data_IF_109930079326
#
_entry.id   IF_109930079326
#
_cell.length_a   1.000
_cell.length_b   1.000
_cell.length_c   1.000
_cell.angle_alpha   90.00
_cell.angle_beta   90.00
_cell.angle_gamma   90.00
#
_symmetry.space_group_name_H-M   'P 1'
#
loop_
_entity.id
_entity.type
_entity.pdbx_description
1 polymer ?
#
# COMPACT_ATOMS: atom_id res chain seq x y z
N UNK A 1 -32.12 66.52 50.83
CA UNK A 1 -31.61 65.31 49.81
C UNK A 1 -31.93 64.11 49.76
N UNK A 2 -33.33 63.54 49.71
CA UNK A 2 -34.27 62.46 49.67
C UNK A 2 -35.13 62.68 48.92
N UNK A 3 -35.35 63.64 48.33
CA UNK A 3 -36.78 63.77 47.31
C UNK A 3 -36.49 63.30 45.88
N UNK A 4 -34.86 63.06 45.43
CA UNK A 4 -34.61 62.78 44.07
C UNK A 4 -34.38 61.49 43.36
N UNK A 5 -34.36 60.76 44.29
CA UNK A 5 -34.75 59.01 44.34
C UNK A 5 -35.89 58.47 44.46
N UNK A 6 -37.16 58.89 44.78
CA UNK A 6 -38.31 58.57 44.29
C UNK A 6 -39.28 58.63 43.19
N UNK A 7 -38.60 59.03 42.01
CA UNK A 7 -39.17 59.93 40.89
C UNK A 7 -38.88 58.78 39.70
N UNK A 8 -37.80 57.99 39.82
CA UNK A 8 -37.07 57.71 38.64
C UNK A 8 -38.12 55.53 38.24
N UNK A 9 -38.54 55.11 39.61
CA UNK A 9 -39.36 54.12 39.62
C UNK A 9 -40.90 54.36 38.87
N UNK A 10 -41.50 55.29 38.69
CA UNK A 10 -42.45 55.68 38.16
C UNK A 10 -42.29 55.32 36.30
N UNK A 11 -41.35 55.79 35.94
CA UNK A 11 -40.95 55.24 34.11
C UNK A 11 -40.73 53.99 33.94
N UNK A 12 -40.60 52.81 34.82
CA UNK A 12 -40.24 51.67 34.41
C UNK A 12 -41.17 50.77 34.52
N UNK A 13 -42.43 51.15 34.77
CA UNK A 13 -43.59 49.94 34.59
C UNK A 13 -44.41 50.08 33.87
N UNK A 14 -44.32 51.47 33.26
CA UNK A 14 -45.07 51.27 31.44
C UNK A 14 -44.33 50.74 30.64
N UNK A 15 -43.67 50.81 30.26
CA UNK A 15 -42.73 49.72 29.62
C UNK A 15 -42.88 48.46 28.82
N UNK A 16 -42.94 47.96 30.82
CA UNK A 16 -43.27 46.21 30.97
C UNK A 16 -44.35 46.12 30.31
N UNK A 17 -45.42 46.39 30.80
CA UNK A 17 -46.41 46.54 30.44
C UNK A 17 -47.15 46.39 29.28
N UNK A 18 -46.71 47.85 28.54
CA UNK A 18 -47.12 47.94 26.90
C UNK A 18 -46.21 46.86 26.29
N UNK A 19 -44.90 46.52 26.50
CA UNK A 19 -44.57 45.26 25.60
C UNK A 19 -45.40 44.21 26.24
N UNK A 20 -45.80 43.76 27.12
CA UNK A 20 -46.86 42.52 27.58
C UNK A 20 -47.87 42.29 26.34
N UNK A 21 -48.72 43.61 26.33
CA UNK A 21 -49.93 43.56 26.00
C UNK A 21 -49.58 43.83 24.62
N UNK A 22 -48.89 44.26 23.67
CA UNK A 22 -48.36 44.39 22.71
C UNK A 22 -48.13 42.52 22.03
N UNK A 23 -47.96 41.90 22.79
CA UNK A 23 -47.27 40.21 23.10
C UNK A 23 -48.13 39.38 22.94
N UNK A 24 -49.27 40.03 23.20
CA UNK A 24 -50.82 39.13 23.44
C UNK A 24 -51.77 39.38 22.02
N UNK A 25 -51.69 40.10 21.58
CA UNK A 25 -52.61 40.61 20.32
C UNK A 25 -52.12 39.43 19.66
N UNK A 26 -53.32 38.89 18.76
CA UNK A 26 -53.07 37.68 17.60
C UNK A 26 -52.07 37.93 16.11
N UNK A 27 -52.03 39.17 16.01
CA UNK A 27 -50.98 39.49 15.04
C UNK A 27 -49.52 38.81 15.08
N UNK A 28 -49.08 39.78 16.42
CA UNK A 28 -47.85 39.14 17.00
C UNK A 28 -47.44 38.09 17.02
N UNK A 29 -48.92 36.99 17.58
CA UNK A 29 -48.92 35.27 17.49
C UNK A 29 -48.20 34.57 16.42
N UNK A 30 -49.09 35.32 15.41
CA UNK A 30 -49.10 34.66 13.91
C UNK A 30 -47.82 35.18 13.85
N UNK A 31 -47.25 36.61 14.03
CA UNK A 31 -45.60 36.35 13.40
C UNK A 31 -44.63 35.83 13.88
N UNK A 32 -44.87 35.53 14.85
CA UNK A 32 -44.00 34.78 16.00
C UNK A 32 -43.64 33.44 15.68
N UNK A 33 -45.18 32.92 15.33
CA UNK A 33 -45.60 31.27 14.86
C UNK A 33 -45.03 31.07 13.25
N UNK A 34 -44.92 32.07 12.42
CA UNK A 34 -44.35 32.22 11.39
C UNK A 34 -43.19 32.23 11.21
N UNK A 35 -42.64 33.12 11.84
CA UNK A 35 -40.84 33.11 11.87
C UNK A 35 -40.49 32.23 12.48
N UNK A 36 -41.39 31.36 13.71
CA UNK A 36 -40.77 29.81 14.12
C UNK A 36 -41.14 28.96 13.32
N UNK A 37 -41.76 28.99 12.29
CA UNK A 37 -42.10 27.76 11.28
C UNK A 37 -41.01 28.39 10.13
N UNK A 38 -40.72 29.52 9.72
CA UNK A 38 -39.42 29.86 8.35
C UNK A 38 -38.03 29.01 9.24
N UNK A 39 -37.58 29.45 10.41
CA UNK A 39 -36.62 28.88 10.67
C UNK A 39 -36.92 27.44 11.10
N UNK A 40 -37.82 26.89 11.55
CA UNK A 40 -37.52 25.40 11.44
C UNK A 40 -37.41 24.48 9.97
N UNK A 41 -38.04 25.26 9.27
CA UNK A 41 -37.74 24.86 7.62
C UNK A 41 -35.94 25.40 6.94
N UNK A 42 -36.07 26.29 7.58
CA UNK A 42 -34.48 26.25 7.54
C UNK A 42 -33.68 25.48 7.97
N UNK A 43 -33.84 25.41 9.56
CA UNK A 43 -32.80 23.92 9.95
C UNK A 43 -32.80 22.78 9.65
N UNK A 44 -34.03 22.05 9.35
CA UNK A 44 -34.33 20.95 8.52
C UNK A 44 -33.23 20.78 7.06
N UNK A 45 -33.71 21.84 6.15
CA UNK A 45 -32.95 22.20 5.19
C UNK A 45 -31.69 21.72 5.52
N UNK A 46 -31.39 22.47 6.51
CA UNK A 46 -29.70 22.52 6.75
C UNK A 46 -28.61 21.33 7.47
N UNK A 47 -30.02 20.34 8.48
CA UNK A 47 -29.46 19.52 8.99
C UNK A 47 -29.74 18.41 7.73
N UNK A 48 -30.58 18.32 6.93
CA UNK A 48 -30.44 17.36 5.62
C UNK A 48 -29.73 17.38 4.69
N UNK A 49 -28.79 18.59 4.47
CA UNK A 49 -27.66 18.77 3.24
C UNK A 49 -26.69 18.82 3.98
N UNK A 50 -26.18 18.53 5.73
CA UNK A 50 -25.22 18.27 6.17
C UNK A 50 -25.26 16.73 6.44
N UNK A 51 -26.47 15.87 6.66
CA UNK A 51 -26.30 14.59 6.31
C UNK A 51 -26.23 14.00 5.14
N UNK A 52 -26.74 14.60 4.24
CA UNK A 52 -26.59 14.51 2.53
C UNK A 52 -25.27 14.45 2.70
N UNK A 53 -24.24 15.50 2.30
CA UNK A 53 -22.82 15.78 2.52
C UNK A 53 -21.84 14.67 3.17
N UNK A 54 -22.72 14.49 4.56
CA UNK A 54 -21.93 13.26 5.11
C UNK A 54 -21.69 11.92 4.64
N UNK A 55 -22.75 11.89 3.95
CA UNK A 55 -23.15 10.65 3.32
C UNK A 55 -22.01 10.49 1.98
N UNK A 56 -22.83 11.52 1.12
CA UNK A 56 -22.12 11.80 0.05
C UNK A 56 -20.35 11.74 -0.01
N UNK A 57 -19.63 12.51 0.97
CA UNK A 57 -18.37 12.55 1.14
C UNK A 57 -17.58 10.94 1.33
N UNK A 58 -18.14 10.26 2.50
CA UNK A 58 -18.13 8.72 2.87
C UNK A 58 -18.28 8.08 1.66
N UNK A 59 -18.82 7.85 0.68
CA UNK A 59 -18.74 7.05 -0.92
C UNK A 59 -18.20 7.24 -1.41
N UNK A 60 -17.90 9.14 -2.14
CA UNK A 60 -17.01 9.37 -2.55
C UNK A 60 -15.66 8.88 -2.33
N UNK A 61 -15.12 8.96 -0.94
CA UNK A 61 -13.90 8.54 -0.73
C UNK A 61 -13.52 7.49 -0.88
N UNK A 62 -14.67 6.61 -0.45
CA UNK A 62 -14.52 4.64 -0.04
C UNK A 62 -14.11 4.29 -1.38
N UNK A 63 -15.04 5.21 -2.74
CA UNK A 63 -15.18 4.54 -3.78
C UNK A 63 -13.75 5.04 -5.11
N UNK A 64 -13.53 6.05 -4.34
CA UNK A 64 -12.22 6.93 -4.99
C UNK A 64 -10.67 5.82 -4.28
N UNK A 65 -11.01 5.62 -2.66
CA UNK A 65 -9.43 4.84 -2.24
C UNK A 65 -9.66 3.42 -2.66
N UNK A 66 -10.96 2.66 -3.33
CA UNK A 66 -10.54 1.29 -3.34
C UNK A 66 -10.15 1.55 -5.45
N UNK A 67 -10.13 2.57 -5.90
CA UNK A 67 -9.82 2.45 -6.96
C UNK A 67 -8.42 3.04 -7.52
N UNK A 68 -7.99 4.19 -5.97
CA UNK A 68 -6.21 4.05 -5.83
C UNK A 68 -5.86 2.79 -5.65
N UNK A 69 -6.55 2.30 -4.57
CA UNK A 69 -5.59 0.64 -4.66
C UNK A 69 -5.50 -0.27 -5.37
N UNK A 70 -6.57 -0.31 -5.63
CA UNK A 70 -6.52 -1.03 -7.54
C UNK A 70 -6.07 -0.85 -8.42
N UNK A 71 -5.49 0.37 -9.04
CA UNK A 71 -4.43 0.95 -9.91
C UNK A 71 -3.01 0.65 -9.20
N UNK A 72 -2.86 1.06 -8.08
CA UNK A 72 -1.59 1.42 -7.52
C UNK A 72 -1.45 -0.63 -6.86
N UNK A 73 -2.25 -1.69 -7.10
CA UNK A 73 -1.89 -2.80 -6.96
C UNK A 73 -1.60 -3.84 -8.32
N UNK A 74 -2.48 -2.89 -9.25
CA UNK A 74 -1.92 -3.06 -10.50
C UNK A 74 -0.99 -2.53 -11.31
N UNK A 75 -0.15 -1.66 -10.60
CA UNK A 75 1.03 -1.40 -10.96
C UNK A 75 2.31 -2.02 -10.29
N UNK A 76 1.84 -2.14 -8.87
CA UNK A 76 2.92 -3.20 -7.76
C UNK A 76 3.14 -4.57 -8.99
N UNK A 77 1.92 -4.86 -9.19
CA UNK A 77 2.29 -6.22 -9.89
C UNK A 77 2.43 -6.27 -11.87
N UNK A 78 2.71 -5.34 -12.10
CA UNK A 78 3.17 -5.23 -13.31
C UNK A 78 4.83 -4.77 -13.19
N UNK A 79 5.45 -3.86 -12.53
CA UNK A 79 6.56 -4.17 -11.38
C UNK A 79 7.04 -5.36 -11.17
N UNK A 80 6.28 -5.77 -10.22
CA UNK A 80 6.83 -7.22 -10.16
C UNK A 80 7.07 -8.16 -11.10
N UNK A 81 6.33 -8.59 -11.79
CA UNK A 81 5.94 -9.55 -13.32
C UNK A 81 7.40 -9.00 -14.25
N UNK A 82 7.54 -7.48 -14.53
CA UNK A 82 8.72 -7.10 -14.98
C UNK A 82 10.20 -7.84 -14.43
N UNK A 83 10.16 -7.35 -13.53
CA UNK A 83 11.17 -8.20 -12.67
C UNK A 83 11.94 -9.52 -12.88
N UNK A 84 10.73 -10.14 -12.33
CA UNK A 84 10.59 -11.99 -13.15
C UNK A 84 11.07 -12.09 -14.24
N UNK A 85 10.44 -11.60 -15.26
CA UNK A 85 10.53 -11.30 -16.75
C UNK A 85 11.83 -11.43 -17.12
N UNK A 86 12.47 -10.19 -16.53
CA UNK A 86 13.90 -9.95 -16.29
C UNK A 86 15.02 -11.08 -15.93
N UNK A 87 14.70 -11.91 -14.76
CA UNK A 87 15.35 -12.75 -14.51
C UNK A 87 14.92 -14.24 -15.53
N UNK A 88 14.15 -14.16 -16.21
CA UNK A 88 13.15 -15.40 -17.27
C UNK A 88 14.23 -14.91 -18.32
N UNK A 89 14.48 -14.01 -18.93
CA UNK A 89 15.34 -13.68 -20.25
C UNK A 89 16.86 -14.34 -19.51
N UNK A 90 17.52 -14.22 -18.29
CA UNK A 90 18.68 -14.46 -17.96
C UNK A 90 18.93 -16.25 -18.31
N UNK A 91 17.52 -16.75 -17.36
CA UNK A 91 17.66 -17.85 -17.19
C UNK A 91 17.46 -18.50 -18.54
N UNK A 92 17.37 -17.80 -19.58
CA UNK A 92 17.17 -18.66 -20.97
C UNK A 92 18.39 -19.01 -21.67
N UNK A 93 19.43 -18.01 -21.27
CA UNK A 93 20.22 -17.96 -22.26
C UNK A 93 21.46 -19.13 -22.17
N UNK A 94 21.61 -19.69 -23.19
CA UNK A 94 22.76 -21.05 -23.31
C UNK A 94 23.60 -21.09 -22.24
N UNK A 95 24.44 -19.79 -22.20
CA UNK A 95 25.35 -19.61 -20.86
C UNK A 95 25.27 -20.09 -19.66
N UNK A 96 23.82 -19.73 -19.11
CA UNK A 96 23.19 -19.70 -18.19
C UNK A 96 23.16 -21.29 -18.00
N UNK A 97 22.32 -21.74 -18.26
CA UNK A 97 21.77 -23.32 -19.04
C UNK A 97 23.16 -23.94 -18.78
N UNK A 98 23.98 -23.52 -18.61
CA UNK A 98 25.52 -24.32 -18.56
C UNK A 98 25.75 -25.07 -17.29
N UNK A 99 25.00 -24.68 -16.19
CA UNK A 99 25.43 -24.92 -14.93
C UNK A 99 26.53 -23.99 -13.99
N UNK A 100 27.63 -24.24 -14.93
CA UNK A 100 28.73 -24.10 -14.32
C UNK A 100 28.87 -22.31 -14.03
N UNK A 101 29.16 -22.11 -13.01
CA UNK A 101 29.48 -21.27 -11.84
C UNK A 101 30.08 -19.76 -12.49
N UNK A 102 31.23 -19.97 -13.35
CA UNK A 102 31.97 -18.77 -13.91
C UNK A 102 31.50 -18.19 -15.23
N UNK A 103 30.72 -19.08 -15.53
CA UNK A 103 30.15 -18.60 -16.95
C UNK A 103 28.81 -17.91 -16.63
N UNK A 104 27.91 -18.75 -15.79
CA UNK A 104 26.85 -18.07 -14.92
C UNK A 104 27.33 -16.31 -14.63
N UNK A 105 27.96 -16.37 -13.86
CA UNK A 105 28.98 -15.01 -13.48
C UNK A 105 28.71 -14.41 -14.17
N UNK A 106 29.75 -14.07 -15.29
CA UNK A 106 29.78 -13.95 -16.40
C UNK A 106 28.58 -13.25 -17.12
N UNK A 107 27.61 -14.46 -17.38
CA UNK A 107 25.99 -13.84 -17.27
C UNK A 107 25.18 -13.00 -17.08
N UNK A 108 25.45 -13.10 -15.75
CA UNK A 108 24.83 -12.19 -14.80
C UNK A 108 25.45 -10.15 -14.60
N UNK A 109 26.91 -10.68 -14.86
CA UNK A 109 27.98 -9.18 -15.04
C UNK A 109 27.57 -8.66 -16.37
N UNK A 110 27.46 -9.54 -17.40
CA UNK A 110 26.77 -9.01 -18.82
C UNK A 110 25.34 -7.81 -18.48
N UNK A 111 24.49 -9.08 -18.21
CA UNK A 111 23.05 -8.10 -18.02
C UNK A 111 22.65 -7.58 -16.81
N UNK A 112 23.25 -7.03 -16.28
CA UNK A 112 23.74 -6.28 -15.18
C UNK A 112 22.61 -5.59 -15.14
N UNK A 113 22.41 -4.90 -16.75
CA UNK A 113 21.17 -3.82 -16.19
C UNK A 113 19.39 -4.77 -16.00
N UNK A 114 19.57 -5.59 -16.48
CA UNK A 114 18.11 -6.80 -16.18
C UNK A 114 18.38 -7.00 -14.35
N UNK A 115 19.78 -6.84 -13.91
CA UNK A 115 19.13 -7.67 -12.62
C UNK A 115 19.40 -5.99 -11.71
N UNK A 116 19.90 -4.72 -11.91
CA UNK A 116 19.94 -3.85 -11.41
C UNK A 116 18.95 -3.14 -10.27
N UNK A 117 17.65 -3.30 -10.67
CA UNK A 117 16.72 -3.20 -9.04
C UNK A 117 16.94 -4.19 -7.80
N UNK A 118 17.31 -5.67 -8.20
CA UNK A 118 18.24 -6.27 -6.92
C UNK A 118 19.36 -5.98 -6.31
N UNK A 119 20.01 -5.63 -6.91
CA UNK A 119 21.32 -4.76 -6.71
C UNK A 119 21.98 -3.86 -5.94
N UNK A 120 20.91 -2.99 -6.21
CA UNK A 120 20.93 -1.51 -5.56
C UNK A 120 20.57 -1.45 -4.42
N UNK A 121 19.95 -2.41 -4.06
CA UNK A 121 19.03 -2.84 -2.43
C UNK A 121 19.68 -3.48 -1.38
N UNK A 122 20.89 -4.55 -2.12
CA UNK A 122 21.57 -4.89 -1.54
C UNK A 122 21.50 -6.56 -1.03
N UNK A 123 20.25 -7.03 -1.17
CA UNK A 123 19.52 -8.34 -1.75
C UNK A 123 19.98 -9.24 -2.54
N UNK A 124 20.28 -8.41 -3.53
CA UNK A 124 21.21 -8.99 -4.64
C UNK A 124 20.33 -9.96 -5.88
N UNK A 125 20.70 -10.73 -6.58
CA UNK A 125 20.80 -12.33 -7.27
C UNK A 125 21.61 -13.35 -6.62
N UNK A 126 20.92 -14.81 -6.71
CA UNK A 126 21.76 -15.87 -6.17
C UNK A 126 21.22 -16.56 -7.21
N UNK A 127 21.98 -17.51 -7.70
CA UNK A 127 22.27 -18.76 -8.40
C UNK A 127 22.26 -20.26 -7.58
N UNK A 128 21.24 -20.81 -7.11
CA UNK A 128 21.44 -22.16 -6.98
C UNK A 128 21.39 -23.25 -7.71
N UNK A 129 22.66 -24.53 -7.66
CA UNK A 129 22.29 -25.36 -8.41
C UNK A 129 21.54 -26.57 -8.02
N UNK A 130 21.74 -27.43 -9.32
CA UNK A 130 20.92 -28.32 -9.34
C UNK A 130 20.05 -28.76 -7.81
N UNK A 131 21.06 -28.65 -6.96
CA UNK A 131 20.86 -29.61 -5.46
C UNK A 131 20.21 -28.67 -4.46
N UNK A 132 20.15 -27.34 -4.52
CA UNK A 132 19.98 -26.14 -3.83
C UNK A 132 21.23 -25.61 -3.17
N UNK A 133 22.00 -25.45 -3.33
CA UNK A 133 22.93 -24.88 -3.02
C UNK A 133 23.81 -23.88 -3.82
N UNK A 134 23.89 -22.47 -3.18
CA UNK A 134 24.43 -21.02 -3.73
C UNK A 134 25.90 -21.38 -4.11
N UNK A 135 25.58 -21.14 -5.64
CA UNK A 135 26.80 -20.95 -6.71
C UNK A 135 27.48 -20.15 -6.72
N UNK A 136 26.26 -19.03 -7.32
CA UNK A 136 26.89 -17.71 -7.68
C UNK A 136 25.94 -16.35 -6.65
N UNK A 137 26.39 -15.44 -6.61
CA UNK A 137 25.63 -14.28 -5.85
C UNK A 137 26.13 -12.71 -6.80
N UNK A 138 25.33 -12.35 -6.93
CA UNK A 138 25.26 -10.77 -7.16
C UNK A 138 24.76 -9.85 -6.21
N UNK A 139 25.07 -8.69 -5.76
CA UNK A 139 26.49 -8.66 -5.44
C UNK A 139 27.61 -9.80 -4.64
N UNK A 140 29.04 -9.66 -4.92
CA UNK A 140 29.30 -10.85 -4.33
C UNK A 140 29.03 -10.93 -2.43
N UNK A 141 28.62 -12.08 -2.20
CA UNK A 141 28.07 -12.59 -0.57
C UNK A 141 28.93 -13.78 -0.34
N UNK A 142 30.37 -14.04 0.01
CA UNK A 142 30.60 -15.12 0.15
C UNK A 142 30.04 -15.57 1.81
N UNK A 143 29.59 -15.13 2.61
CA UNK A 143 28.67 -15.78 3.48
C UNK A 143 27.53 -16.47 2.82
N UNK A 144 27.15 -16.53 2.26
CA UNK A 144 26.16 -17.21 0.82
C UNK A 144 26.33 -18.34 0.18
N UNK A 145 27.50 -18.46 -0.24
CA UNK A 145 28.17 -19.31 -1.21
C UNK A 145 28.54 -20.89 -0.36
N UNK A 146 27.66 -21.51 -0.69
CA UNK A 146 27.63 -23.24 -0.32
C UNK A 146 26.50 -22.93 0.43
N UNK A 147 25.85 -22.28 1.11
CA UNK A 147 24.55 -22.43 1.75
C UNK A 147 23.49 -23.11 1.19
N UNK A 148 22.93 -24.29 1.75
CA UNK A 148 21.49 -25.11 1.65
C UNK A 148 20.45 -24.51 1.46
N UNK A 149 19.46 -24.60 0.06
CA UNK A 149 18.71 -23.58 0.09
C UNK A 149 17.59 -24.86 -0.73
N UNK A 150 18.11 -25.98 -0.74
CA UNK A 150 17.28 -27.43 -0.84
C UNK A 150 15.95 -27.34 0.00
N UNK A 151 15.52 -26.76 1.28
CA UNK A 151 14.53 -27.10 1.98
C UNK A 151 13.50 -25.69 1.71
N UNK A 152 13.65 -24.74 0.81
CA UNK A 152 12.83 -23.51 0.88
C UNK A 152 11.59 -23.66 -0.24
N UNK A 153 11.07 -23.49 -0.15
CA UNK A 153 9.33 -23.63 -0.79
C UNK A 153 9.67 -23.06 -2.25
N UNK A 154 10.59 -22.14 -2.41
CA UNK A 154 10.76 -21.71 -4.19
C UNK A 154 11.41 -22.57 -4.49
N UNK A 155 12.63 -23.23 -4.31
CA UNK A 155 13.34 -24.03 -4.53
C UNK A 155 12.69 -24.92 -4.78
N UNK A 156 12.07 -25.83 -4.22
CA UNK A 156 10.88 -26.85 -4.08
C UNK A 156 9.73 -26.76 -5.66
N UNK A 157 9.59 -26.00 -5.77
CA UNK A 157 8.59 -25.47 -6.19
C UNK A 157 9.23 -25.84 -7.68
N UNK A 158 10.05 -24.55 -7.85
CA UNK A 158 10.99 -24.51 -9.33
C UNK A 158 11.70 -25.81 -9.72
N UNK A 159 11.91 -26.36 -8.91
CA UNK A 159 12.65 -28.05 -9.64
C UNK A 159 11.34 -28.96 -9.43
N UNK A 160 10.27 -29.01 -8.55
CA UNK A 160 9.28 -29.44 -8.92
C UNK A 160 8.42 -29.01 -10.52
N UNK A 161 8.27 -28.36 -10.59
CA UNK A 161 7.49 -27.75 -11.79
C UNK A 161 8.45 -26.74 -12.48
N UNK A 162 8.96 -27.35 -13.11
CA UNK A 162 10.21 -26.20 -14.31
C UNK A 162 10.00 -25.39 -15.16
N UNK A 163 8.39 -25.53 -15.81
CA UNK A 163 7.86 -24.79 -16.57
C UNK A 163 7.09 -24.13 -16.74
N UNK A 164 6.35 -23.03 -15.48
CA UNK A 164 6.26 -21.87 -15.10
C UNK A 164 7.43 -21.09 -15.14
N UNK A 165 7.23 -19.97 -15.92
CA UNK A 165 8.36 -18.63 -16.04
C UNK A 165 8.89 -18.67 -14.47
N UNK A 166 8.00 -18.36 -13.64
CA UNK A 166 8.86 -18.13 -12.19
C UNK A 166 8.18 -18.20 -11.30
N UNK A 167 8.46 -18.46 -9.90
CA UNK A 167 7.74 -18.61 -8.85
C UNK A 167 8.23 -17.24 -7.72
N UNK A 168 7.17 -16.62 -6.77
CA UNK A 168 7.70 -16.18 -5.68
C UNK A 168 7.04 -16.68 -4.33
N UNK A 169 8.32 -16.17 -3.81
CA UNK A 169 7.95 -17.08 -2.17
C UNK A 169 7.20 -15.93 -1.23
N UNK A 170 6.95 -16.69 -0.27
CA UNK A 170 6.00 -15.56 0.58
C UNK A 170 7.20 -14.97 1.42
N UNK A 171 6.99 -14.04 2.61
CA UNK A 171 7.96 -13.40 2.86
C UNK A 171 8.66 -14.24 4.05
N UNK A 172 10.10 -13.73 3.67
CA UNK A 172 11.66 -14.60 4.10
C UNK A 172 12.22 -14.18 4.87
N UNK A 173 12.61 -14.46 6.09
CA UNK A 173 13.56 -13.21 6.87
C UNK A 173 15.17 -14.17 6.47
N UNK A 174 15.72 -12.98 6.12
CA UNK A 174 17.20 -13.09 5.54
C UNK A 174 18.40 -13.43 7.27
N UNK A 175 18.67 -14.64 7.12
CA UNK A 175 19.56 -15.03 8.93
C UNK A 175 20.69 -13.87 8.87
N UNK A 176 21.18 -13.18 8.11
CA UNK A 176 22.35 -12.54 8.68
C UNK A 176 22.05 -11.43 8.95
N UNK A 177 20.72 -10.78 7.89
CA UNK A 177 20.62 -9.40 8.75
C UNK A 177 19.01 -9.26 9.39
N UNK A 178 18.48 -10.30 9.53
CA UNK A 178 17.31 -10.54 9.92
C UNK A 178 16.15 -9.16 9.42
N UNK A 179 16.57 -9.00 8.05
CA UNK A 179 15.18 -8.59 7.06
C UNK A 179 14.52 -8.99 6.44
N UNK A 180 13.00 -8.41 6.75
CA UNK A 180 12.55 -9.60 5.43
C UNK A 180 12.47 -9.35 3.84
N UNK A 181 12.27 -9.95 3.31
CA UNK A 181 12.57 -10.12 1.79
C UNK A 181 11.74 -11.10 0.83
N UNK A 182 11.62 -10.84 -0.18
CA UNK A 182 11.01 -11.74 -1.20
C UNK A 182 11.96 -12.04 -2.11
N UNK A 183 12.09 -13.66 -2.51
CA UNK A 183 12.20 -14.17 -3.62
C UNK A 183 11.40 -14.28 -4.40
N UNK A 184 12.06 -14.13 -6.07
CA UNK A 184 11.74 -14.49 -7.07
C UNK A 184 12.78 -15.54 -7.60
N UNK A 185 11.86 -16.68 -7.94
CA UNK A 185 12.69 -18.07 -8.07
C UNK A 185 12.48 -18.41 -9.66
N UNK A 186 13.73 -18.13 -10.99
CA UNK A 186 13.45 -18.40 -12.25
C UNK A 186 13.94 -19.47 -12.45
N UNK A 187 13.53 -20.58 -12.51
CA UNK A 187 14.21 -22.06 -12.72
C UNK A 187 14.79 -21.65 -14.49
N UNK A 188 15.95 -22.53 -14.11
CA UNK A 188 17.04 -22.87 -15.20
C UNK A 188 16.81 -24.10 -15.63
N UNK A 189 16.36 -24.44 -17.01
CA UNK A 189 16.31 -25.68 -17.85
C UNK A 189 17.04 -25.69 -18.70
N UNK A 190 17.82 -27.01 -18.62
CA UNK A 190 18.66 -27.12 -20.40
C UNK A 190 17.97 -27.50 -21.52
N UNK A 191 18.49 -27.19 -22.26
CA UNK A 191 18.05 -27.87 -23.68
C UNK A 191 17.45 -29.25 -23.83
N UNK A 192 17.76 -30.09 -22.81
CA UNK A 192 17.05 -31.32 -22.96
C UNK A 192 15.99 -31.26 -22.12
N UNK A 193 15.60 -30.32 -21.48
CA UNK A 193 14.64 -30.00 -20.58
C UNK A 193 14.78 -30.69 -19.10
N UNK A 194 16.31 -30.60 -19.03
CA UNK A 194 16.77 -31.30 -17.27
C UNK A 194 16.91 -29.50 -16.65
N UNK A 195 16.17 -30.15 -15.32
CA UNK A 195 16.83 -28.85 -14.32
C UNK A 195 18.16 -28.84 -14.07
N UNK A 196 18.68 -27.75 -13.82
CA UNK A 196 19.57 -27.02 -14.36
C UNK A 196 20.26 -26.74 -12.43
N UNK A 197 19.40 -25.76 -12.43
CA UNK A 197 19.33 -24.76 -11.33
C UNK A 197 18.20 -23.90 -10.73
N UNK A 198 18.33 -23.09 -10.09
CA UNK A 198 17.33 -21.98 -10.27
C UNK A 198 17.99 -20.47 -10.28
N UNK A 199 17.90 -19.36 -10.81
CA UNK A 199 17.85 -18.10 -10.73
C UNK A 199 17.16 -17.22 -9.78
N UNK A 200 17.91 -16.89 -8.45
CA UNK A 200 16.99 -16.00 -7.77
C UNK A 200 17.40 -14.61 -7.86
N UNK A 201 15.81 -13.71 -7.62
CA UNK A 201 16.33 -12.45 -7.18
C UNK A 201 15.66 -12.15 -5.73
N UNK A 202 16.14 -11.29 -4.95
CA UNK A 202 16.18 -10.93 -3.66
C UNK A 202 15.54 -9.42 -3.84
N UNK A 203 14.62 -9.31 -3.20
CA UNK A 203 14.34 -7.85 -2.54
C UNK A 203 14.01 -7.64 -1.04
N UNK A 204 14.54 -6.72 -0.17
CA UNK A 204 14.11 -6.64 0.99
C UNK A 204 12.76 -5.57 0.93
N UNK A 205 11.87 -5.88 1.94
CA UNK A 205 10.91 -4.95 1.63
C UNK A 205 10.79 -3.90 2.08
N UNK A 206 11.77 -3.60 3.32
CA UNK A 206 11.99 -1.81 3.79
C UNK A 206 12.71 -1.20 2.62
N UNK A 207 13.44 -1.99 1.93
CA UNK A 207 14.39 -0.93 1.10
C UNK A 207 14.01 -0.71 -0.70
N UNK A 208 12.77 -1.16 -1.24
CA UNK A 208 12.33 -0.86 -2.19
C UNK A 208 11.42 0.10 -2.86
N UNK A 209 11.75 0.68 -3.88
CA UNK A 209 10.33 1.14 -4.38
C UNK A 209 9.32 0.99 -4.40
N UNK A 210 9.08 -0.65 -4.24
CA UNK A 210 8.04 -0.94 -3.50
C UNK A 210 7.33 -0.62 -2.27
N UNK A 211 8.55 -0.15 -1.40
CA UNK A 211 8.01 0.03 -0.19
C UNK A 211 7.62 1.56 -0.15
N UNK A 212 7.98 2.30 -0.98
CA UNK A 212 7.28 4.17 -1.50
C UNK A 212 6.31 4.06 -2.13
N UNK A 213 6.00 3.46 -3.03
CA UNK A 213 4.88 3.06 -3.94
C UNK A 213 3.90 2.92 -2.92
N UNK A 214 3.65 1.65 -2.16
CA UNK A 214 3.24 1.58 -0.82
C UNK A 214 3.25 2.27 -0.10
N UNK A 215 4.14 3.14 0.07
CA UNK A 215 3.83 4.36 1.20
C UNK A 215 2.91 5.53 0.44
N UNK A 216 2.78 5.81 -1.14
CA UNK A 216 2.20 6.89 -1.83
C UNK A 216 0.80 6.20 -1.58
N UNK A 217 0.41 4.77 -1.33
CA UNK A 217 -0.72 4.48 -1.19
C UNK A 217 -1.42 5.05 0.24
N UNK A 218 -0.54 5.65 1.04
CA UNK A 218 -0.93 6.59 2.43
C UNK A 218 -1.71 7.14 1.80
N UNK A 219 -3.20 7.17 2.44
CA UNK A 219 -4.20 8.69 1.91
C UNK A 219 -4.01 9.58 3.58
N UNK A 220 -3.45 10.90 3.24
CA UNK A 220 -3.02 11.69 4.25
C UNK A 220 -2.62 11.13 5.46
N UNK A 221 -2.51 11.74 6.68
CA UNK A 221 -1.29 11.88 7.51
C UNK A 221 -2.16 10.29 8.33
N UNK A 222 -2.70 9.63 8.31
CA UNK A 222 -3.59 8.33 9.05
C UNK A 222 -3.89 7.19 8.05
N UNK A 223 -3.25 7.16 7.15
CA UNK A 223 -3.60 5.95 5.89
C UNK A 223 -2.49 5.63 6.12
N UNK A 224 -2.15 3.57 6.09
CA UNK A 224 -1.13 2.58 5.92
C UNK A 224 -1.59 1.82 4.96
N UNK A 225 -0.36 1.51 4.01
CA UNK A 225 -0.93 0.23 3.23
C UNK A 225 0.34 -0.56 3.50
N UNK A 226 -0.05 -2.05 3.22
CA UNK A 226 0.74 -2.52 3.77
C UNK A 226 0.68 -4.09 2.60
N UNK A 227 1.51 -5.46 2.52
CA UNK A 227 1.46 -6.43 1.84
C UNK A 227 1.41 -7.08 2.28
N UNK A 228 0.43 -8.22 2.41
CA UNK A 228 -0.08 -9.70 3.12
C UNK A 228 0.24 -10.98 2.03
N UNK A 229 0.86 -12.15 2.47
CA UNK A 229 0.67 -13.38 2.03
C UNK A 229 -0.68 -14.01 1.93
N UNK A 230 -0.56 -14.97 1.25
CA UNK A 230 -1.76 -15.80 1.11
C UNK A 230 -2.41 -16.21 2.02
N UNK A 231 -1.57 -16.06 3.46
CA UNK A 231 -2.61 -16.31 4.17
C UNK A 231 -2.52 -15.02 5.26
N UNK A 232 -2.50 -14.05 4.84
CA UNK A 232 -3.22 -12.83 5.59
C UNK A 232 -1.56 -12.54 6.73
#
# INVERSE_FOLDING_TARGET
MKDRLQNLRQYFFPLRQWLADRLTSLHYQAIIMMALLMLSILALTVGATFLAYQRTSQVLAESRDRELARLSADRLTEDLIDLARNLRILADLEQMRSGEPTIQEQVLDQGRELIIDFINQDAGVVILDANGFVSVTRPFRPDLIGKDHSQQPYFQQARAFPYPDFFFSDILQEPTTGENMIVIAAPIVDASGKFVGVLTGRFYLAFQRLGQEIQKLSIGDKGYAYLIDKNG
#
